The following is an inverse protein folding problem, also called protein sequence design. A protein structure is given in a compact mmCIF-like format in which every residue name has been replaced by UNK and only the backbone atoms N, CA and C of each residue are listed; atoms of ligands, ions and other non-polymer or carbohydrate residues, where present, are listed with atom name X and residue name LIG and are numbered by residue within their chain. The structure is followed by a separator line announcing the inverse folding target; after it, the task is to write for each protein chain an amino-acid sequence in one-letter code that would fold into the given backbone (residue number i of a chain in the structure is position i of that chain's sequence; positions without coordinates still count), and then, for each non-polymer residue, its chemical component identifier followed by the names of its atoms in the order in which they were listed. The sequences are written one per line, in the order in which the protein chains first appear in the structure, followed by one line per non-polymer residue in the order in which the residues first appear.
data_IF_598047193678
#
_entry.id   IF_598047193678
#
_cell.length_a   1.000
_cell.length_b   1.000
_cell.length_c   1.000
_cell.angle_alpha   90.00
_cell.angle_beta   90.00
_cell.angle_gamma   90.00
#
_symmetry.space_group_name_H-M   'P 1'
#
loop_
_entity.id
_entity.type
_entity.pdbx_description
1 polymer ?
#
# COMPACT_ATOMS: atom_id res chain seq x y z
N UNK A 1 -24.89 25.06 -7.23
CA UNK A 1 -23.77 24.66 -6.99
C UNK A 1 -23.58 23.88 -5.67
N UNK A 2 -23.74 22.68 -5.54
CA UNK A 2 -23.42 22.02 -5.07
C UNK A 2 -22.41 21.46 -5.44
N UNK A 3 -21.24 21.45 -5.40
CA UNK A 3 -20.00 20.54 -5.95
C UNK A 3 -19.84 19.38 -5.04
N UNK A 4 -19.92 18.25 -5.35
CA UNK A 4 -19.77 17.47 -4.27
C UNK A 4 -18.29 17.52 -3.66
N UNK A 5 -18.10 17.42 -2.55
CA UNK A 5 -17.08 17.43 -1.40
C UNK A 5 -16.09 16.73 -2.17
N UNK A 6 -16.29 15.19 -1.62
CA UNK A 6 -15.44 14.39 -2.20
C UNK A 6 -14.84 14.39 -3.66
N UNK A 7 -15.06 15.24 -4.67
CA UNK A 7 -14.47 15.12 -5.96
C UNK A 7 -13.86 16.35 -5.81
N UNK A 8 -13.73 17.06 -5.01
CA UNK A 8 -12.27 18.02 -5.03
C UNK A 8 -11.26 17.57 -4.36
N UNK A 9 -10.15 18.36 -4.83
CA UNK A 9 -8.54 17.71 -4.31
C UNK A 9 -8.78 18.22 -3.09
N UNK A 10 -9.40 19.42 -2.75
CA UNK A 10 -9.38 20.29 -1.32
C UNK A 10 -9.97 19.76 -0.21
N UNK A 11 -10.80 18.72 0.00
CA UNK A 11 -11.45 18.14 0.41
C UNK A 11 -10.28 16.73 0.92
N UNK A 12 -9.57 16.31 0.22
CA UNK A 12 -8.71 15.51 0.36
C UNK A 12 -7.73 15.89 0.96
N UNK A 13 -7.14 16.32 0.46
CA UNK A 13 -5.83 17.25 0.90
C UNK A 13 -5.84 17.86 2.37
N UNK A 14 -6.79 19.01 2.36
CA UNK A 14 -7.29 19.62 3.84
C UNK A 14 -8.44 19.12 4.71
N UNK A 15 -9.06 18.58 4.02
CA UNK A 15 -10.46 18.77 5.05
C UNK A 15 -10.48 17.24 5.99
N UNK A 16 -9.90 15.75 4.98
CA UNK A 16 -10.11 14.78 5.16
C UNK A 16 -8.92 14.43 6.37
N UNK A 17 -9.68 13.59 7.39
CA UNK A 17 -9.17 13.02 8.55
C UNK A 17 -10.15 11.70 8.73
N UNK A 18 -9.48 10.64 9.21
CA UNK A 18 -9.98 9.49 9.51
C UNK A 18 -10.42 9.91 10.91
N UNK A 19 -11.80 10.12 11.11
CA UNK A 19 -12.62 10.08 12.03
C UNK A 19 -12.84 8.87 13.23
N UNK A 20 -13.76 8.96 14.53
CA UNK A 20 -13.76 7.60 15.06
C UNK A 20 -14.39 6.85 15.02
N UNK A 21 -15.37 7.21 14.08
CA UNK A 21 -16.66 6.61 12.75
C UNK A 21 -15.98 5.85 11.74
N UNK A 22 -14.95 6.51 11.16
CA UNK A 22 -14.62 6.00 10.28
C UNK A 22 -13.18 4.93 10.80
N UNK A 23 -12.89 4.59 11.67
CA UNK A 23 -12.15 3.42 12.68
C UNK A 23 -12.98 2.84 13.54
N UNK A 24 -14.21 2.96 13.97
CA UNK A 24 -15.23 1.92 14.32
C UNK A 24 -15.98 1.13 13.21
N UNK A 25 -16.16 1.94 11.92
CA UNK A 25 -16.67 1.53 10.84
C UNK A 25 -15.59 0.10 10.41
N UNK A 26 -14.45 0.37 10.17
CA UNK A 26 -13.13 -0.51 10.05
C UNK A 26 -13.41 -2.11 10.54
N UNK A 27 -13.47 -1.45 11.47
CA UNK A 27 -13.47 -2.69 13.33
C UNK A 27 -14.64 -3.40 13.10
N UNK A 28 -15.89 -2.90 12.97
CA UNK A 28 -17.18 -3.81 12.27
C UNK A 28 -16.46 -4.68 11.29
N UNK A 29 -16.08 -3.89 10.31
CA UNK A 29 -16.05 -4.51 8.69
C UNK A 29 -14.64 -6.20 8.93
N UNK A 30 -13.75 -5.54 9.87
CA UNK A 30 -12.49 -6.35 10.49
C UNK A 30 -13.42 -7.73 10.95
N UNK A 31 -14.29 -7.33 11.84
CA UNK A 31 -14.93 -8.43 12.72
C UNK A 31 -16.04 -9.46 11.94
N UNK A 32 -16.51 -8.53 10.93
CA UNK A 32 -17.12 -9.57 9.64
C UNK A 32 -16.71 -10.30 9.22
N UNK A 33 -15.54 -9.59 8.88
CA UNK A 33 -15.18 -10.66 7.68
C UNK A 33 -13.84 -11.63 7.73
N UNK A 34 -13.43 -10.92 9.13
CA UNK A 34 -12.22 -11.87 9.79
C UNK A 34 -11.12 -12.32 9.07
N UNK A 35 -10.95 -10.87 8.31
CA UNK A 35 -9.52 -11.31 7.62
C UNK A 35 -8.49 -9.76 7.39
N UNK A 36 -7.20 -10.27 7.44
CA UNK A 36 -6.33 -9.39 7.38
C UNK A 36 -6.68 -8.05 6.25
N UNK A 37 -6.45 -7.08 6.52
CA UNK A 37 -6.53 -5.95 5.53
C UNK A 37 -5.22 -5.06 5.25
N UNK A 38 -5.14 -4.54 4.09
CA UNK A 38 -3.70 -3.92 4.02
C UNK A 38 -4.09 -2.40 4.17
N UNK A 39 -3.55 -1.25 4.50
CA UNK A 39 -3.51 0.12 4.38
C UNK A 39 -4.22 0.57 3.59
N UNK A 40 -3.97 -0.10 1.82
CA UNK A 40 -4.44 0.33 0.93
C UNK A 40 -6.40 0.06 0.57
N UNK A 41 -6.11 -1.36 1.26
CA UNK A 41 -7.79 -2.12 1.34
C UNK A 41 -8.67 -0.88 2.55
N UNK A 42 -8.40 -0.28 3.41
CA UNK A 42 -8.78 0.21 4.29
C UNK A 42 -9.18 1.49 4.00
N UNK A 43 -8.10 2.42 3.44
CA UNK A 43 -7.65 3.77 2.83
C UNK A 43 -9.19 3.98 1.82
N UNK A 44 -9.50 2.45 0.88
CA UNK A 44 -9.88 2.69 -0.33
C UNK A 44 -11.84 2.82 0.37
N UNK A 45 -11.35 1.54 1.03
CA UNK A 45 -12.92 1.31 1.58
C UNK A 45 -13.66 2.99 2.49
N UNK A 46 -12.66 3.26 3.12
CA UNK A 46 -12.98 5.18 3.71
C UNK A 46 -13.29 5.68 2.73
N UNK A 47 -12.61 5.83 1.58
CA UNK A 47 -13.49 6.87 0.33
C UNK A 47 -14.73 6.14 -0.20
N UNK A 48 -14.34 4.69 -0.42
CA UNK A 48 -15.63 4.39 -0.63
C UNK A 48 -17.41 5.28 0.59
N UNK A 49 -16.84 4.79 1.60
CA UNK A 49 -17.98 5.48 3.07
C UNK A 49 -18.27 6.90 2.35
N UNK A 50 -17.02 7.38 2.17
CA UNK A 50 -17.56 9.09 2.62
C UNK A 50 -18.08 9.18 1.15
N UNK A 51 -17.68 8.55 -0.05
CA UNK A 51 -18.69 8.81 -1.23
C UNK A 51 -20.00 8.37 -0.97
N UNK A 52 -20.65 7.32 -0.24
CA UNK A 52 -21.66 7.02 0.24
C UNK A 52 -22.82 7.84 0.80
N UNK A 53 -22.12 8.44 1.78
CA UNK A 53 -22.87 9.35 2.20
C UNK A 53 -22.80 10.41 2.01
N UNK A 54 -21.73 10.70 1.24
CA UNK A 54 -22.32 12.41 0.06
C UNK A 54 -23.50 11.85 -0.41
N UNK A 55 -23.14 10.76 -1.36
CA UNK A 55 -24.70 9.89 -2.10
C UNK A 55 -25.60 9.98 -1.21
N UNK A 56 -25.62 9.65 -0.60
CA UNK A 56 -26.94 9.58 0.40
C UNK A 56 -27.84 10.35 1.18
N UNK A 57 -26.26 11.58 1.11
CA UNK A 57 -26.74 12.74 1.97
C UNK A 57 -27.62 13.36 0.53
N UNK A 58 -27.09 13.90 -0.54
CA UNK A 58 -27.72 13.84 -1.72
C UNK A 58 -28.76 13.36 -2.27
N UNK A 59 -29.25 12.19 -2.37
CA UNK A 59 -30.16 11.49 -2.44
C UNK A 59 -31.25 11.81 -1.59
N UNK A 60 -31.23 11.99 -0.16
CA UNK A 60 -31.59 12.28 1.19
C UNK A 60 -32.85 13.53 0.92
N UNK A 61 -31.62 14.70 -0.12
CA UNK A 61 -32.58 16.21 -0.50
C UNK A 61 -32.81 15.76 -1.66
N UNK A 62 -32.73 15.10 -2.47
CA UNK A 62 -33.34 14.28 -3.56
C UNK A 62 -34.96 13.93 -3.70
N UNK A 63 -35.16 13.41 -2.31
CA UNK A 63 -36.51 12.46 -2.00
C UNK A 63 -37.52 14.23 -1.33
N UNK A 64 -36.86 15.00 -1.27
CA UNK A 64 -38.16 16.36 -1.38
C UNK A 64 -38.55 16.81 -2.37
N UNK A 65 -37.89 16.14 -3.65
CA UNK A 65 -38.79 16.66 -4.95
C UNK A 65 -39.08 15.92 -6.14
N UNK A 66 -39.36 15.50 -6.72
CA UNK A 66 -39.67 14.53 -8.04
C UNK A 66 -39.16 14.64 -9.00
N UNK A 67 -38.05 13.52 -9.65
CA UNK A 67 -36.69 13.97 -10.60
C UNK A 67 -37.71 14.40 -12.02
N UNK A 68 -37.68 15.27 -12.80
CA UNK A 68 -38.03 15.52 -14.11
C UNK A 68 -37.50 14.47 -15.10
N UNK A 69 -38.25 13.90 -15.82
CA UNK A 69 -39.08 13.40 -16.49
C UNK A 69 -39.84 13.69 -17.80
N UNK A 70 -38.95 13.82 -19.18
CA UNK A 70 -39.63 14.06 -20.44
C UNK A 70 -41.55 13.51 -20.83
N UNK A 71 -41.32 11.86 -20.26
CA UNK A 71 -42.12 11.09 -20.55
C UNK A 71 -43.51 11.37 -19.40
N UNK A 72 -43.06 11.94 -18.53
CA UNK A 72 -43.91 12.11 -17.16
C UNK A 72 -44.67 13.32 -17.20
N UNK A 73 -46.05 13.57 -16.83
CA UNK A 73 -47.01 14.20 -16.00
C UNK A 73 -46.84 15.13 -15.24
N UNK A 74 -46.80 16.32 -14.83
CA UNK A 74 -46.09 16.72 -13.44
C UNK A 74 -47.84 17.99 -13.68
N UNK A 75 -47.88 18.43 -12.31
CA UNK A 75 -49.04 19.31 -11.96
C UNK A 75 -48.81 20.94 -11.86
N UNK A 76 -49.34 21.62 -11.84
CA UNK A 76 -48.76 22.80 -11.53
C UNK A 76 -48.71 23.19 -10.19
N UNK A 77 -47.28 23.62 -9.35
CA UNK A 77 -46.85 23.64 -8.21
C UNK A 77 -46.27 22.50 -8.22
N UNK A 78 -46.20 21.63 -8.20
CA UNK A 78 -45.39 20.22 -7.87
C UNK A 78 -43.98 20.57 -8.20
N UNK A 79 -42.93 20.40 -7.50
CA UNK A 79 -41.60 20.53 -6.99
C UNK A 79 -40.73 19.44 -7.90
N UNK A 80 -40.49 19.76 -9.18
CA UNK A 80 -39.53 18.97 -9.57
C UNK A 80 -37.80 19.27 -9.60
N UNK A 81 -36.92 18.44 -9.70
CA UNK A 81 -35.70 18.40 -10.02
C UNK A 81 -35.24 18.06 -10.87
N UNK A 82 -34.25 18.86 -11.58
CA UNK A 82 -33.54 18.76 -13.11
C UNK A 82 -32.25 18.09 -12.78
N UNK A 83 -32.04 16.94 -13.65
CA UNK A 83 -30.51 16.77 -13.27
C UNK A 83 -29.59 17.27 -14.59
N UNK A 84 -29.79 17.67 -15.51
CA UNK A 84 -29.17 18.63 -16.65
C UNK A 84 -29.13 20.28 -15.97
N UNK A 85 -29.44 20.31 -14.85
CA UNK A 85 -29.02 21.48 -14.35
C UNK A 85 -28.72 21.51 -12.56
N UNK A 86 -27.98 20.74 -12.68
CA UNK A 86 -27.58 20.49 -11.71
C UNK A 86 -27.98 20.21 -10.48
N UNK A 87 -29.10 19.36 -10.54
CA UNK A 87 -30.34 18.99 -9.68
C UNK A 87 -31.13 20.53 -9.26
N UNK A 88 -31.23 21.10 -9.91
CA UNK A 88 -31.79 22.46 -9.42
C UNK A 88 -33.51 21.83 -8.89
N UNK A 89 -33.83 22.47 -8.11
CA UNK A 89 -35.10 22.41 -7.35
C UNK A 89 -35.83 23.28 -7.94
N UNK A 90 -36.98 22.73 -8.71
CA UNK A 90 -38.10 23.91 -9.75
C UNK A 90 -39.11 23.42 -9.12
N UNK A 91 -40.63 24.82 -9.27
CA UNK A 91 -41.44 24.65 -9.31
C UNK A 91 -42.28 25.04 -10.61
N UNK A 92 -43.26 23.95 -10.90
CA UNK A 92 -44.41 24.37 -12.02
C UNK A 92 -44.85 25.43 -11.86
N UNK A 93 -44.82 26.12 -12.66
CA UNK A 93 -45.55 27.94 -12.67
C UNK A 93 -46.56 27.15 -14.01
N UNK A 94 -47.05 26.93 -14.95
CA UNK A 94 -47.77 26.52 -15.76
C UNK A 94 -47.72 25.22 -16.84
N UNK A 95 -48.69 24.96 -17.09
CA UNK A 95 -48.62 23.80 -18.30
C UNK A 95 -49.06 24.36 -19.67
N UNK A 96 -48.79 23.84 -20.28
CA UNK A 96 -49.26 24.46 -22.57
C UNK A 96 -49.44 23.51 -22.83
N UNK A 97 -50.27 23.30 -24.21
CA UNK A 97 -50.51 22.29 -24.90
C UNK A 97 -49.36 22.58 -25.86
N UNK A 98 -48.33 22.04 -26.12
CA UNK A 98 -47.41 21.55 -27.46
C UNK A 98 -47.64 21.21 -28.60
N UNK A 99 -47.41 21.65 -29.83
CA UNK A 99 -47.44 20.61 -31.53
C UNK A 99 -46.05 21.07 -32.02
N UNK A 100 -45.58 19.83 -32.07
CA UNK A 100 -44.64 19.90 -33.23
C UNK A 100 -44.49 19.17 -34.48
N UNK A 101 -44.91 19.33 -35.33
CA UNK A 101 -44.53 18.47 -36.32
C UNK A 101 -44.34 17.17 -36.90
N UNK A 102 -42.84 17.08 -36.58
CA UNK A 102 -42.27 15.62 -36.35
C UNK A 102 -42.67 14.67 -35.01
N UNK A 103 -42.73 15.43 -33.75
CA UNK A 103 -42.74 14.91 -32.68
C UNK A 103 -44.34 14.83 -32.24
N UNK A 104 -45.42 15.41 -32.83
CA UNK A 104 -46.82 15.43 -32.34
C UNK A 104 -47.20 16.08 -31.58
N UNK A 105 -48.40 16.10 -30.47
CA UNK A 105 -48.52 16.90 -29.30
C UNK A 105 -47.79 16.40 -27.89
N UNK A 106 -47.44 17.39 -27.00
CA UNK A 106 -46.57 17.05 -26.23
C UNK A 106 -47.18 18.30 -25.33
N UNK A 107 -46.80 18.48 -23.70
CA UNK A 107 -47.06 19.27 -23.09
C UNK A 107 -46.00 19.82 -22.98
N UNK A 108 -45.67 21.53 -22.80
CA UNK A 108 -44.64 22.51 -22.06
C UNK A 108 -45.11 22.69 -20.87
N UNK A 109 -43.91 22.67 -20.25
CA UNK A 109 -43.96 23.12 -18.54
C UNK A 109 -43.56 24.52 -18.52
N UNK A 110 -43.57 25.42 -18.30
CA UNK A 110 -43.19 26.54 -17.63
C UNK A 110 -42.43 27.03 -15.90
N UNK A 111 -41.57 26.18 -16.01
CA UNK A 111 -40.82 25.91 -14.61
C UNK A 111 -39.89 27.12 -13.92
N UNK A 112 -39.93 27.73 -12.76
CA UNK A 112 -39.20 28.51 -12.08
C UNK A 112 -38.10 27.86 -11.31
N UNK A 113 -37.03 27.67 -11.99
CA UNK A 113 -35.42 27.16 -11.06
C UNK A 113 -35.21 27.92 -10.31
N UNK A 114 -35.58 27.41 -8.89
CA UNK A 114 -35.13 28.58 -7.64
C UNK A 114 -33.27 28.85 -7.58
N UNK A 115 -32.51 27.97 -8.52
CA UNK A 115 -31.48 28.94 -8.78
C UNK A 115 -30.94 29.88 -9.96
N UNK A 116 -31.73 30.36 -10.11
CA UNK A 116 -32.03 31.12 -11.16
C UNK A 116 -33.03 32.30 -11.12
N UNK A 117 -34.08 32.00 -10.77
CA UNK A 117 -35.37 32.99 -11.07
C UNK A 117 -35.84 32.56 -11.67
N UNK A 118 -35.39 32.61 -13.53
CA UNK A 118 -35.58 32.74 -14.52
C UNK A 118 -36.51 31.18 -14.96
N UNK A 119 -37.95 31.75 -15.22
CA UNK A 119 -39.00 30.60 -15.91
C UNK A 119 -37.72 29.55 -17.41
N UNK A 120 -38.02 28.94 -17.04
CA UNK A 120 -37.73 27.88 -18.28
C UNK A 120 -38.97 26.64 -18.73
N UNK A 121 -38.74 26.54 -20.18
CA UNK A 121 -39.66 25.29 -20.82
C UNK A 121 -38.99 24.67 -20.84
N UNK A 122 -39.99 23.60 -20.02
CA UNK A 122 -39.27 21.96 -20.79
C UNK A 122 -40.58 21.17 -21.12
N UNK A 123 -40.22 19.91 -21.46
CA UNK A 123 -41.54 19.21 -22.20
C UNK A 123 -42.05 17.99 -21.61
N UNK A 124 -43.25 17.68 -21.19
CA UNK A 124 -43.81 16.66 -20.15
C UNK A 124 -44.68 15.72 -21.50
N UNK A 125 -45.11 14.55 -20.91
CA UNK A 125 -45.66 13.83 -22.01
C UNK A 125 -44.90 13.56 -22.94
N UNK A 126 -43.62 13.58 -23.19
CA UNK A 126 -42.95 13.08 -24.54
C UNK A 126 -43.04 11.79 -24.77
N UNK A 127 -43.83 11.24 -25.75
CA UNK A 127 -43.65 9.85 -26.14
C UNK A 127 -43.16 8.93 -26.71
N UNK A 128 -41.57 10.01 -27.15
CA UNK A 128 -40.54 9.02 -27.87
C UNK A 128 -39.42 9.36 -27.42
N UNK A 129 -38.46 8.35 -27.48
CA UNK A 129 -37.31 7.72 -26.64
C UNK A 129 -36.35 9.17 -26.06
N UNK A 130 -36.08 9.35 -24.97
CA UNK A 130 -35.39 10.69 -24.76
C UNK A 130 -34.02 9.46 -23.14
N UNK A 131 -32.99 10.43 -23.68
CA UNK A 131 -32.08 10.13 -22.91
C UNK A 131 -32.17 10.04 -21.36
N UNK A 132 -32.91 11.04 -21.09
CA UNK A 132 -33.71 11.25 -19.31
C UNK A 132 -34.70 10.15 -19.20
N UNK A 133 -35.14 9.83 -20.05
CA UNK A 133 -35.87 8.51 -19.10
C UNK A 133 -35.37 7.20 -19.16
N UNK A 134 -34.52 6.84 -19.73
CA UNK A 134 -33.31 5.38 -19.96
C UNK A 134 -32.65 5.34 -18.64
N UNK A 135 -32.67 6.62 -17.79
CA UNK A 135 -31.56 6.09 -16.51
C UNK A 135 -32.16 6.21 -15.03
N UNK A 136 -32.50 5.23 -14.95
CA UNK A 136 -32.82 4.49 -13.49
C UNK A 136 -31.65 4.41 -13.16
N UNK A 137 -31.02 3.67 -13.64
CA UNK A 137 -29.61 3.17 -13.38
C UNK A 137 -28.41 4.45 -13.28
N UNK A 138 -28.66 4.59 -11.92
CA UNK A 138 -27.10 5.57 -11.64
C UNK A 138 -26.99 6.84 -12.10
N UNK A 139 -27.34 7.81 -11.20
CA UNK A 139 -27.07 9.27 -11.57
C UNK A 139 -25.91 9.40 -11.22
N UNK A 140 -24.88 8.89 -10.92
CA UNK A 140 -23.71 9.28 -10.96
C UNK A 140 -22.76 9.12 -12.51
N UNK A 141 -23.28 7.86 -13.28
CA UNK A 141 -22.65 7.88 -14.66
C UNK A 141 -23.34 9.04 -15.37
N UNK A 142 -24.08 10.24 -15.37
CA UNK A 142 -24.33 11.04 -16.20
C UNK A 142 -23.59 12.23 -15.37
N UNK A 143 -22.76 12.32 -14.45
CA UNK A 143 -22.06 13.65 -14.20
C UNK A 143 -20.31 13.18 -14.28
N UNK A 144 -20.01 12.62 -14.87
CA UNK A 144 -18.40 12.60 -15.39
C UNK A 144 -17.37 12.02 -13.77
N UNK A 145 -18.60 11.56 -13.18
CA UNK A 145 -17.78 11.75 -11.31
C UNK A 145 -17.03 10.77 -11.64
N UNK A 146 -15.62 10.62 -10.70
CA UNK A 146 -14.42 9.87 -10.76
C UNK A 146 -14.81 9.13 -9.75
N UNK A 147 -14.60 7.62 -10.00
CA UNK A 147 -14.92 6.46 -8.68
C UNK A 147 -13.94 6.44 -7.90
N UNK A 148 -14.60 5.87 -6.68
CA UNK A 148 -13.75 5.93 -5.27
C UNK A 148 -12.19 5.66 -5.64
N UNK A 149 -12.13 4.63 -6.25
CA UNK A 149 -11.11 3.89 -6.77
C UNK A 149 -9.81 4.51 -7.38
N UNK A 150 -10.57 5.86 -8.20
CA UNK A 150 -9.40 6.41 -9.52
C UNK A 150 -9.32 7.58 -8.44
N UNK A 151 -10.17 8.02 -6.96
CA UNK A 151 -10.01 9.03 -6.45
C UNK A 151 -8.95 8.68 -5.18
N UNK A 152 -8.79 7.52 -4.72
CA UNK A 152 -7.43 6.88 -3.86
C UNK A 152 -6.07 6.83 -4.82
N UNK A 153 -6.06 6.51 -6.01
CA UNK A 153 -5.40 6.37 -6.93
C UNK A 153 -4.40 7.72 -6.85
N UNK A 154 -5.76 9.06 -7.31
CA UNK A 154 -5.20 10.63 -7.08
C UNK A 154 -4.40 10.75 -6.10
N UNK A 155 -5.27 10.82 -4.96
CA UNK A 155 -5.05 10.91 -3.65
C UNK A 155 -4.31 10.13 -2.44
N UNK A 156 -3.49 9.20 -3.03
CA UNK A 156 -3.37 7.96 -1.75
C UNK A 156 -2.34 8.59 -1.04
N UNK A 157 -1.68 9.29 -1.72
CA UNK A 157 0.05 10.20 -0.78
C UNK A 157 -0.26 11.00 0.63
N UNK A 158 -1.83 11.17 0.14
CA UNK A 158 -2.16 12.19 1.33
C UNK A 158 -3.13 11.15 1.99
N UNK A 159 -4.10 10.57 1.97
CA UNK A 159 -5.25 10.01 2.64
C UNK A 159 -4.58 8.90 3.41
N UNK A 160 -3.43 7.39 2.55
CA UNK A 160 -2.51 6.55 3.44
C UNK A 160 -1.81 7.07 4.89
N UNK A 161 -1.20 8.43 4.84
CA UNK A 161 -0.68 9.04 6.53
C UNK A 161 -1.95 8.78 7.18
N UNK A 162 -2.39 9.58 6.64
CA UNK A 162 -4.18 10.35 7.57
C UNK A 162 -5.12 8.74 8.32
N UNK A 163 -5.04 7.95 7.72
CA UNK A 163 -5.31 6.69 7.77
C UNK A 163 -4.61 5.75 8.74
N UNK A 164 -2.98 5.79 8.04
CA UNK A 164 -1.96 5.11 9.53
C UNK A 164 -1.97 5.46 10.96
N UNK A 165 -2.19 6.99 10.62
CA UNK A 165 -2.17 7.81 12.12
C UNK A 165 -3.78 7.42 12.74
N UNK A 166 -4.80 7.56 12.07
CA UNK A 166 -5.99 7.35 12.96
C UNK A 166 -5.98 6.00 13.22
N UNK A 167 -5.01 5.36 12.27
CA UNK A 167 -5.29 3.35 13.55
C UNK A 167 -4.06 3.31 14.58
N UNK A 168 -3.26 4.09 14.18
CA UNK A 168 -2.69 3.54 15.38
C UNK A 168 -2.87 4.33 16.54
N UNK A 169 -3.23 5.53 16.31
CA UNK A 169 -4.01 6.05 17.98
C UNK A 169 -5.15 5.32 18.27
N UNK A 170 -5.64 3.94 17.51
CA UNK A 170 -6.70 3.38 18.06
C UNK A 170 -5.73 2.54 18.68
N UNK A 171 -5.83 2.01 19.78
CA UNK A 171 -5.21 0.42 20.42
C UNK A 171 -5.76 -0.93 20.34
N UNK A 172 -6.74 -0.81 19.61
CA UNK A 172 -7.68 -2.02 19.46
C UNK A 172 -6.95 -2.74 17.52
N UNK A 173 -6.34 -1.54 16.64
CA UNK A 173 -5.55 -2.24 15.60
C UNK A 173 -3.64 -2.54 16.10
N UNK A 174 -3.61 -3.45 15.11
CA UNK A 174 -2.60 -4.15 15.49
C UNK A 174 -2.00 -4.05 13.99
N UNK A 175 -0.76 -3.51 13.52
CA UNK A 175 -0.43 -3.91 12.33
C UNK A 175 1.28 -4.71 12.23
N UNK A 176 1.31 -4.90 10.90
CA UNK A 176 2.50 -6.57 11.01
C UNK A 176 2.93 -5.90 9.41
N UNK A 177 3.83 -5.84 9.22
CA UNK A 177 4.53 -5.28 7.52
C UNK A 177 3.14 -5.12 6.91
N UNK A 178 3.06 -4.10 7.08
CA UNK A 178 1.20 -3.42 6.09
C UNK A 178 0.65 -3.86 6.73
N UNK A 179 -0.42 -5.51 7.16
CA UNK A 179 -1.31 -5.65 7.38
C UNK A 179 -1.92 -5.32 8.93
N UNK A 180 -2.85 -5.09 8.43
CA UNK A 180 -3.88 -4.73 9.79
C UNK A 180 -5.02 -5.85 9.73
N UNK A 181 -4.68 -6.02 11.49
CA UNK A 181 -5.91 -6.70 12.54
C UNK A 181 -6.22 -6.38 13.84
N UNK A 182 -6.91 -6.71 13.89
CA UNK A 182 -7.53 -6.51 15.70
C UNK A 182 -7.40 -7.52 16.64
N UNK A 183 -6.60 -6.42 17.57
CA UNK A 183 -5.89 -7.32 18.71
C UNK A 183 -6.39 -8.32 19.47
N UNK A 184 -8.13 -8.14 19.47
CA UNK A 184 -8.90 -9.11 20.43
C UNK A 184 -9.03 -10.31 19.87
N UNK A 185 -8.86 -10.30 18.30
CA UNK A 185 -9.24 -12.00 17.62
C UNK A 185 -7.61 -12.39 17.25
N UNK A 186 -6.47 -11.85 17.78
CA UNK A 186 -5.36 -12.22 17.68
C UNK A 186 -4.93 -13.78 18.64
N UNK A 187 -4.69 -14.66 17.81
CA UNK A 187 -4.50 -16.12 18.73
C UNK A 187 -3.99 -15.59 20.33
N UNK A 188 -4.15 -16.25 21.55
CA UNK A 188 -3.74 -16.30 22.56
C UNK A 188 -2.32 -16.89 22.34
N UNK A 189 -1.16 -16.11 23.02
CA UNK A 189 -0.21 -17.23 22.80
C UNK A 189 0.52 -16.48 24.47
N UNK A 190 0.93 -17.57 24.70
CA UNK A 190 2.29 -17.54 26.22
C UNK A 190 3.30 -18.00 26.16
N UNK A 191 4.12 -17.38 27.40
CA UNK A 191 5.63 -18.13 27.30
C UNK A 191 6.15 -19.01 27.05
N UNK A 192 5.20 -20.17 27.53
CA UNK A 192 5.49 -21.43 27.07
C UNK A 192 5.91 -21.76 25.55
N UNK A 193 5.12 -20.82 24.29
CA UNK A 193 4.84 -21.42 23.18
C UNK A 193 5.85 -20.64 22.53
N UNK A 194 6.55 -19.35 23.14
CA UNK A 194 8.14 -18.50 23.13
C UNK A 194 9.50 -19.36 23.17
N UNK A 195 9.21 -20.12 24.18
CA UNK A 195 10.42 -20.63 24.88
C UNK A 195 10.33 -21.97 23.62
N UNK A 196 8.96 -22.66 22.73
CA UNK A 196 8.99 -23.73 22.19
C UNK A 196 9.46 -22.99 21.04
N UNK A 197 9.26 -21.74 20.21
CA UNK A 197 10.12 -20.81 19.21
C UNK A 197 11.49 -21.06 19.32
N UNK A 198 11.76 -20.73 20.45
CA UNK A 198 13.39 -20.16 20.83
C UNK A 198 13.92 -21.62 20.59
N UNK A 199 13.67 -22.37 21.40
CA UNK A 199 14.07 -24.53 20.82
C UNK A 199 14.24 -24.31 19.51
N UNK A 200 13.23 -24.04 19.24
CA UNK A 200 13.34 -24.42 17.54
C UNK A 200 13.87 -24.47 16.93
N UNK A 201 14.21 -22.77 16.88
CA UNK A 201 15.39 -22.13 15.76
C UNK A 201 16.79 -22.35 16.05
N UNK A 202 17.22 -22.30 17.91
CA UNK A 202 18.22 -23.05 18.28
C UNK A 202 18.72 -24.09 17.51
N UNK A 203 17.88 -25.21 17.48
CA UNK A 203 18.10 -26.51 17.09
C UNK A 203 17.98 -26.85 15.61
N UNK A 204 17.41 -25.91 14.84
CA UNK A 204 17.64 -25.63 13.69
C UNK A 204 18.69 -24.82 12.96
N UNK A 205 19.45 -24.10 13.89
CA UNK A 205 20.58 -23.48 13.99
C UNK A 205 20.45 -22.37 12.21
N UNK A 206 19.29 -22.38 12.37
CA UNK A 206 19.17 -21.51 10.57
C UNK A 206 17.25 -20.57 11.19
N UNK A 207 17.06 -19.63 10.07
CA UNK A 207 15.66 -19.27 10.42
C UNK A 207 14.41 -19.87 9.80
N UNK A 208 13.57 -19.97 10.59
CA UNK A 208 12.18 -20.42 10.62
C UNK A 208 11.00 -20.22 9.76
N UNK A 209 10.48 -20.46 8.95
CA UNK A 209 9.01 -19.85 8.94
C UNK A 209 8.14 -19.78 9.86
N UNK A 210 7.17 -18.84 10.06
CA UNK A 210 6.08 -18.74 10.80
C UNK A 210 4.85 -20.13 10.88
N UNK A 211 4.57 -20.65 9.80
CA UNK A 211 3.90 -21.93 9.50
C UNK A 211 5.15 -23.32 10.79
N UNK A 212 6.38 -23.45 9.92
CA UNK A 212 7.37 -24.56 10.52
C UNK A 212 6.81 -24.22 12.43
N UNK A 213 6.95 -22.79 13.00
CA UNK A 213 6.84 -22.46 14.05
C UNK A 213 5.44 -23.03 14.78
N UNK A 214 4.67 -22.55 14.07
CA UNK A 214 3.18 -23.19 14.26
C UNK A 214 2.93 -24.51 14.38
N UNK A 215 3.66 -25.43 13.49
CA UNK A 215 3.64 -27.20 13.70
C UNK A 215 4.58 -27.51 15.06
N UNK A 216 5.79 -26.69 15.29
CA UNK A 216 6.43 -27.32 16.45
C UNK A 216 5.99 -26.77 17.36
N UNK A 217 4.56 -25.63 17.87
CA UNK A 217 4.22 -25.15 18.87
C UNK A 217 2.99 -25.88 19.13
N UNK A 218 2.34 -27.18 17.88
CA UNK A 218 1.18 -28.00 17.93
C UNK A 218 -0.13 -27.20 17.61
N UNK A 219 -0.16 -25.50 16.96
CA UNK A 219 -1.17 -24.26 17.24
C UNK A 219 -2.21 -24.85 15.94
N UNK A 220 -1.52 -25.87 15.14
CA UNK A 220 -2.51 -26.04 13.89
C UNK A 220 -3.93 -26.73 14.26
N UNK A 221 -4.84 -26.27 14.61
CA UNK A 221 -6.02 -26.98 14.73
C UNK A 221 -6.47 -28.10 13.53
N UNK A 222 -6.48 -29.45 13.47
CA UNK A 222 -6.33 -29.94 12.52
C UNK A 222 -5.67 -30.61 11.47
N UNK A 223 -4.69 -29.52 11.46
CA UNK A 223 -2.93 -29.39 10.31
C UNK A 223 -3.48 -28.32 9.39
N UNK A 224 -4.41 -27.49 9.54
CA UNK A 224 -4.48 -26.33 8.77
C UNK A 224 -4.22 -24.98 9.76
N UNK A 225 -3.35 -24.30 8.91
CA UNK A 225 -2.76 -23.15 8.99
C UNK A 225 -3.47 -21.74 8.93
N UNK A 226 -4.58 -21.12 9.98
CA UNK A 226 -4.95 -20.07 9.01
C UNK A 226 -4.51 -18.90 8.89
N UNK A 227 -4.58 -17.59 8.07
CA UNK A 227 -4.03 -16.77 7.77
C UNK A 227 -3.88 -16.27 8.73
N UNK A 228 -5.06 -15.52 9.80
CA UNK A 228 -4.94 -15.03 11.05
C UNK A 228 -4.13 -15.54 12.08
N UNK A 229 -3.81 -17.03 12.27
CA UNK A 229 -2.98 -17.50 13.08
C UNK A 229 -1.48 -17.17 12.44
N UNK A 230 -1.40 -17.30 11.54
CA UNK A 230 0.12 -16.30 11.00
C UNK A 230 0.47 -15.31 11.18
N UNK A 231 -0.51 -14.28 10.83
CA UNK A 231 -0.74 -13.25 11.16
C UNK A 231 -0.05 -12.84 12.68
N UNK A 232 -1.00 -13.57 13.49
CA UNK A 232 -0.36 -13.55 14.94
C UNK A 232 0.30 -14.25 15.74
N UNK A 233 1.05 -15.09 15.03
CA UNK A 233 2.32 -15.72 15.28
C UNK A 233 3.23 -14.54 15.10
N UNK A 234 3.09 -14.02 13.76
CA UNK A 234 4.08 -12.95 13.41
C UNK A 234 4.28 -11.81 14.16
N UNK A 235 2.97 -11.29 14.54
CA UNK A 235 2.96 -9.97 15.32
C UNK A 235 3.03 -10.33 16.16
N UNK A 236 3.50 -11.53 17.37
CA UNK A 236 3.45 -11.84 18.87
C UNK A 236 5.02 -11.98 18.72
N UNK A 237 5.28 -12.61 17.66
CA UNK A 237 7.18 -13.01 17.68
C UNK A 237 8.02 -11.69 17.72
N UNK A 238 7.37 -10.63 16.80
CA UNK A 238 7.86 -8.76 16.45
C UNK A 238 7.75 -8.35 17.38
N UNK A 239 6.92 -8.67 18.28
CA UNK A 239 6.46 -7.63 20.02
C UNK A 239 7.97 -8.39 20.76
N UNK A 240 8.49 -9.34 20.87
CA UNK A 240 8.97 -10.08 22.02
C UNK A 240 10.81 -9.90 21.41
N UNK A 241 11.23 -9.33 22.04
CA UNK A 241 12.81 -8.91 22.07
C UNK A 241 13.70 -10.12 21.64
N UNK A 242 13.26 -11.78 22.06
CA UNK A 242 14.57 -12.13 21.76
C UNK A 242 14.59 -12.47 20.41
N UNK A 243 13.58 -12.15 19.00
CA UNK A 243 13.45 -13.41 17.99
C UNK A 243 13.45 -11.92 16.95
N UNK A 244 13.99 -11.76 15.99
CA UNK A 244 14.41 -10.72 14.77
C UNK A 244 13.69 -11.74 13.62
N UNK A 245 12.79 -10.73 12.67
CA UNK A 245 12.82 -11.11 11.19
C UNK A 245 13.83 -11.13 10.40
N UNK A 246 14.64 -11.97 9.58
CA UNK A 246 15.80 -12.10 8.79
C UNK A 246 15.30 -12.32 7.57
N UNK A 247 13.89 -12.41 7.23
CA UNK A 247 13.66 -12.75 5.87
C UNK A 247 13.85 -11.57 4.68
N UNK A 248 14.13 -12.35 3.45
CA UNK A 248 13.64 -11.00 2.51
C UNK A 248 12.45 -10.30 2.35
N UNK A 249 12.10 -9.37 1.45
CA UNK A 249 10.76 -8.61 1.31
C UNK A 249 9.34 -9.48 0.88
N UNK A 250 9.23 -9.63 1.53
CA UNK A 250 7.46 -10.44 1.06
C UNK A 250 7.66 -11.61 1.84
N UNK A 251 8.52 -12.47 2.42
CA UNK A 251 9.02 -13.04 3.34
C UNK A 251 9.13 -13.06 4.85
N UNK A 252 8.47 -13.79 5.57
CA UNK A 252 9.03 -13.60 6.97
C UNK A 252 9.57 -14.30 7.40
N UNK A 253 11.07 -14.64 8.10
CA UNK A 253 11.64 -15.70 8.80
C UNK A 253 12.30 -15.12 10.08
N UNK A 254 11.78 -16.07 11.07
CA UNK A 254 12.09 -15.67 12.04
C UNK A 254 13.34 -16.10 12.66
N UNK A 255 14.34 -15.53 13.12
CA UNK A 255 15.68 -16.11 13.83
C UNK A 255 15.70 -15.51 15.21
N UNK A 256 16.93 -16.19 15.60
CA UNK A 256 17.47 -15.67 17.52
C UNK A 256 18.07 -14.41 17.51
N UNK A 257 17.76 -13.29 17.67
CA UNK A 257 18.72 -11.88 17.87
C UNK A 257 20.22 -12.16 18.75
N UNK A 258 20.08 -13.19 19.55
CA UNK A 258 21.26 -13.45 20.24
C UNK A 258 22.28 -14.22 19.78
N UNK A 259 21.69 -14.91 18.40
CA UNK A 259 22.77 -15.55 17.46
C UNK A 259 23.18 -14.60 16.07
N UNK A 260 22.91 -13.81 16.03
CA UNK A 260 22.75 -12.30 14.94
C UNK A 260 24.72 -11.98 14.89
N UNK A 261 24.89 -12.46 14.09
CA UNK A 261 26.63 -11.38 14.21
C UNK A 261 26.39 -10.23 14.17
N UNK A 262 27.32 -9.30 15.00
CA UNK A 262 27.40 -7.88 15.23
C UNK A 262 27.29 -6.88 14.19
N UNK A 263 28.09 -7.64 12.72
CA UNK A 263 28.31 -7.49 11.69
C UNK A 263 26.70 -7.12 11.21
N UNK A 264 26.20 -7.85 11.08
CA UNK A 264 24.64 -7.93 10.46
C UNK A 264 23.68 -6.40 10.64
N UNK A 265 24.09 -5.42 11.84
CA UNK A 265 23.80 -4.65 12.22
C UNK A 265 24.24 -3.09 12.66
N UNK A 266 25.86 -3.65 12.04
CA UNK A 266 26.91 -2.39 12.75
C UNK A 266 27.80 -2.20 11.68
N UNK A 267 28.34 -1.67 10.74
CA UNK A 267 29.59 -1.95 9.85
C UNK A 267 31.19 -1.87 10.79
N UNK A 268 31.97 -2.67 10.07
CA UNK A 268 32.84 -3.10 10.58
C UNK A 268 33.66 -1.81 10.80
N UNK A 269 34.47 -1.45 11.65
CA UNK A 269 35.76 -0.33 12.00
C UNK A 269 36.18 0.05 10.26
N UNK A 270 36.23 -0.80 9.78
CA UNK A 270 37.39 -0.83 8.08
C UNK A 270 36.51 0.04 6.80
N UNK A 271 34.75 -0.30 7.05
CA UNK A 271 33.98 0.13 6.25
C UNK A 271 33.50 1.39 6.73
N UNK A 272 33.72 2.16 7.73
CA UNK A 272 33.08 3.33 8.22
C UNK A 272 33.67 4.75 7.60
N UNK A 273 33.15 4.74 6.49
CA UNK A 273 33.64 5.96 5.68
C UNK A 273 32.49 7.28 6.49
N UNK A 274 33.42 8.22 6.60
CA UNK A 274 32.48 10.03 6.59
C UNK A 274 32.82 10.23 5.25
N UNK A 275 31.89 9.85 4.50
CA UNK A 275 31.51 10.76 3.01
C UNK A 275 30.92 12.23 3.18
N UNK A 276 31.07 13.43 2.57
CA UNK A 276 30.81 14.20 2.74
C UNK A 276 29.31 14.45 1.78
N UNK A 277 28.49 14.53 1.48
CA UNK A 277 27.64 14.87 0.57
C UNK A 277 27.96 15.19 -0.50
N UNK A 278 28.16 14.62 -1.82
CA UNK A 278 28.34 15.33 -2.74
C UNK A 278 27.42 15.22 -4.21
N UNK A 279 27.42 15.72 -4.82
CA UNK A 279 26.13 15.90 -6.18
C UNK A 279 27.22 15.34 -7.77
N UNK A 280 26.75 14.35 -7.89
CA UNK A 280 27.48 13.37 -9.19
C UNK A 280 27.12 14.48 -10.27
N UNK A 281 26.34 14.73 -10.17
CA UNK A 281 25.98 15.65 -11.39
C UNK A 281 27.20 16.93 -11.82
N UNK A 282 27.31 16.93 -10.26
CA UNK A 282 28.94 18.25 -10.38
C UNK A 282 30.14 17.60 -11.21
N UNK A 283 30.24 16.03 -11.43
CA UNK A 283 31.26 15.68 -11.59
C UNK A 283 31.61 15.63 -13.20
N UNK A 284 32.77 15.60 -13.77
CA UNK A 284 32.75 15.43 -15.33
C UNK A 284 32.78 13.83 -15.52
N UNK A 285 32.68 13.87 -17.08
CA UNK A 285 32.85 12.22 -17.38
C UNK A 285 33.98 11.23 -17.09
N UNK A 286 35.40 12.18 -16.57
CA UNK A 286 36.44 11.51 -15.86
C UNK A 286 36.03 10.87 -14.63
N UNK A 287 35.57 11.81 -13.61
CA UNK A 287 35.24 11.73 -12.83
C UNK A 287 34.04 10.68 -12.48
N UNK A 288 33.06 10.70 -12.80
CA UNK A 288 32.27 9.60 -13.45
C UNK A 288 32.36 8.40 -13.66
N UNK A 289 33.17 8.34 -15.04
CA UNK A 289 33.74 6.52 -14.71
C UNK A 289 34.63 5.98 -13.79
N UNK A 290 35.40 7.02 -12.61
CA UNK A 290 36.04 6.79 -12.06
C UNK A 290 34.84 6.21 -10.70
N UNK A 291 34.01 6.67 -10.75
CA UNK A 291 33.47 6.39 -9.28
C UNK A 291 32.65 4.94 -9.68
N UNK A 292 32.27 4.93 -11.24
CA UNK A 292 31.54 3.07 -11.27
C UNK A 292 32.98 2.32 -11.16
N UNK A 293 34.24 2.48 -11.25
CA UNK A 293 35.23 1.70 -11.23
C UNK A 293 35.37 1.47 -9.87
N UNK A 294 35.51 2.07 -8.82
CA UNK A 294 35.46 1.77 -7.26
C UNK A 294 34.79 1.11 -6.76
N UNK A 295 33.03 1.57 -7.08
CA UNK A 295 32.03 0.68 -6.72
C UNK A 295 32.51 -0.14 -5.39
N UNK A 296 31.57 0.49 -4.44
CA UNK A 296 32.21 0.56 -3.13
C UNK A 296 30.93 1.01 -2.07
N UNK A 297 30.43 0.18 -0.73
CA UNK A 297 29.39 0.55 0.06
C UNK A 297 28.99 2.20 0.11
N UNK A 298 30.37 2.98 -0.29
CA UNK A 298 30.29 4.71 -0.30
C UNK A 298 29.21 5.30 -1.17
N UNK A 299 29.04 4.25 -2.59
CA UNK A 299 28.90 4.95 -3.88
C UNK A 299 27.25 5.07 -3.70
N UNK A 300 26.81 5.84 -4.59
CA UNK A 300 25.05 5.84 -4.06
C UNK A 300 24.78 5.33 -5.35
N UNK A 301 23.52 4.50 -5.17
CA UNK A 301 23.24 3.67 -6.37
C UNK A 301 22.42 4.28 -7.31
N UNK A 302 21.92 5.81 -7.26
CA UNK A 302 21.23 6.68 -7.93
C UNK A 302 22.39 7.42 -8.75
N UNK A 303 23.30 7.17 -8.57
CA UNK A 303 24.82 8.11 -9.11
C UNK A 303 25.23 7.23 -10.27
N UNK A 304 25.10 6.13 -10.60
CA UNK A 304 25.40 4.83 -11.28
C UNK A 304 24.46 4.40 -12.39
N UNK A 305 24.69 4.31 -13.67
CA UNK A 305 23.18 3.66 -14.35
C UNK A 305 23.29 2.27 -13.93
N UNK A 306 22.03 1.81 -13.82
CA UNK A 306 22.35 0.24 -13.55
C UNK A 306 22.21 -0.65 -14.90
N UNK A 307 23.69 -0.98 -15.05
CA UNK A 307 24.34 -2.33 -15.73
C UNK A 307 22.98 -3.44 -15.70
N UNK A 308 22.51 -3.77 -17.30
CA UNK A 308 20.93 -4.89 -16.78
C UNK A 308 21.06 -5.76 -15.83
N UNK A 309 19.98 -5.86 -16.10
CA UNK A 309 18.96 -7.00 -14.69
C UNK A 309 19.15 -8.25 -15.21
N UNK A 310 20.01 -8.83 -16.36
CA UNK A 310 20.28 -10.09 -16.73
C UNK A 310 21.43 -10.47 -17.01
N UNK A 311 22.50 -10.67 -15.91
CA UNK A 311 24.10 -11.36 -16.04
C UNK A 311 23.71 -12.50 -15.02
N UNK A 312 24.04 -13.15 -15.12
CA UNK A 312 23.99 -14.56 -14.46
C UNK A 312 25.59 -14.37 -13.33
N UNK A 313 26.31 -13.63 -14.01
CA UNK A 313 27.89 -13.58 -13.37
C UNK A 313 28.73 -12.10 -13.25
N UNK A 314 28.81 -11.88 -12.36
CA UNK A 314 29.75 -10.85 -12.17
C UNK A 314 31.30 -11.00 -11.80
N UNK A 315 32.08 -10.02 -11.84
CA UNK A 315 33.73 -10.33 -11.33
C UNK A 315 33.94 -8.85 -10.74
N UNK A 316 34.13 -9.15 -9.46
CA UNK A 316 34.91 -7.98 -8.31
C UNK A 316 36.18 -8.10 -8.16
N UNK A 317 36.84 -7.36 -8.04
CA UNK A 317 38.02 -6.79 -6.99
C UNK A 317 38.35 -6.95 -5.76
N UNK A 318 38.44 -7.93 -4.99
CA UNK A 318 38.51 -8.11 -3.15
C UNK A 318 39.26 -6.87 -2.64
N UNK A 319 39.06 -5.74 -2.29
CA UNK A 319 39.63 -5.22 -1.70
C UNK A 319 39.86 -5.11 -0.46
N UNK A 320 40.66 -4.11 -0.15
CA UNK A 320 41.15 -4.68 1.60
C UNK A 320 40.43 -4.72 2.44
N UNK A 321 39.69 -3.51 2.53
CA UNK A 321 38.83 -3.25 3.97
C UNK A 321 37.45 -4.80 3.68
N UNK A 322 37.33 -5.05 2.56
CA UNK A 322 36.21 -6.45 2.30
C UNK A 322 36.74 -7.70 2.80
N UNK A 323 38.16 -7.73 2.21
CA UNK A 323 39.20 -9.03 2.43
C UNK A 323 39.33 -9.46 4.41
N UNK A 324 39.43 -8.15 4.87
CA UNK A 324 39.75 -8.25 6.41
C UNK A 324 38.76 -8.72 7.15
N UNK A 325 37.14 -7.74 6.72
CA UNK A 325 35.82 -7.91 7.25
C UNK A 325 35.48 -9.09 6.53
N UNK A 326 35.85 -10.09 5.87
CA UNK A 326 34.76 -10.82 5.67
C UNK A 326 33.68 -10.79 5.10
N UNK A 327 33.70 -9.78 4.25
CA UNK A 327 32.29 -8.59 3.47
C UNK A 327 32.46 -9.09 2.13
N UNK A 328 31.37 -8.08 1.43
CA UNK A 328 31.74 -7.91 -0.30
C UNK A 328 30.37 -6.86 0.01
N UNK A 329 30.79 -5.59 -0.83
CA UNK A 329 29.77 -4.45 -1.45
C UNK A 329 28.60 -4.58 -1.93
N UNK A 330 27.24 -4.09 -1.52
CA UNK A 330 25.99 -4.25 -2.08
C UNK A 330 26.59 -2.79 -3.03
N UNK A 331 26.56 -3.10 -4.30
CA UNK A 331 26.57 -1.98 -5.25
C UNK A 331 25.60 -2.17 -6.22
N UNK A 332 25.44 -0.87 -7.69
CA UNK A 332 24.32 -1.72 -8.54
C UNK A 332 24.80 -2.40 -9.20
N UNK A 333 25.95 -3.45 -9.07
CA UNK A 333 25.96 -4.26 -10.02
C UNK A 333 26.14 -5.82 -9.29
N UNK A 334 26.16 -5.39 -7.92
CA UNK A 334 25.77 -6.95 -7.15
C UNK A 334 24.63 -7.05 -6.31
N UNK A 335 23.73 -6.23 -6.03
CA UNK A 335 22.41 -5.88 -5.46
C UNK A 335 21.45 -6.64 -6.10
N UNK A 336 21.73 -6.79 -7.76
CA UNK A 336 20.42 -8.18 -8.16
C UNK A 336 20.66 -9.65 -7.57
N UNK A 337 22.01 -9.69 -7.23
CA UNK A 337 22.75 -11.26 -6.61
C UNK A 337 21.96 -11.38 -5.43
N UNK A 338 21.34 -10.70 -4.40
CA UNK A 338 21.50 -10.78 -2.94
C UNK A 338 20.16 -10.67 -2.83
N UNK A 339 19.15 -11.16 -2.06
CA UNK A 339 17.90 -11.14 -1.33
C UNK A 339 17.72 -10.15 -0.72
N UNK A 340 17.02 -9.02 -0.65
CA UNK A 340 16.53 -7.56 0.21
C UNK A 340 15.60 -7.26 1.03
N UNK A 341 15.59 -6.72 1.84
CA UNK A 341 14.74 -6.13 3.40
C UNK A 341 15.39 -4.81 3.17
N UNK A 342 13.92 -3.83 3.33
CA UNK A 342 14.07 -2.73 3.66
C UNK A 342 14.22 -2.28 5.27
N UNK A 343 13.98 -3.41 6.10
CA UNK A 343 13.56 -3.48 7.49
C UNK A 343 14.61 -4.12 8.15
N UNK A 344 15.15 -4.99 7.72
CA UNK A 344 15.86 -6.23 8.65
C UNK A 344 17.15 -6.14 7.98
N UNK A 345 18.16 -7.13 8.34
CA UNK A 345 19.50 -7.70 8.00
C UNK A 345 18.73 -9.37 7.84
N UNK A 346 18.92 -9.31 6.21
CA UNK A 346 18.35 -10.81 5.45
C UNK A 346 19.40 -11.53 5.56
N UNK A 347 19.32 -12.95 6.15
CA UNK A 347 20.09 -14.51 6.47
C UNK A 347 19.68 -15.02 4.88
N UNK A 348 20.93 -15.10 4.54
CA UNK A 348 20.80 -16.23 2.97
C UNK A 348 21.67 -17.36 3.64
N UNK A 349 21.84 -17.95 2.42
CA UNK A 349 22.98 -19.50 2.04
C UNK A 349 23.49 -18.76 1.16
N UNK A 350 25.27 -18.75 1.36
CA UNK A 350 26.07 -18.85 0.06
C UNK A 350 26.37 -20.58 -0.37
N UNK A 351 26.16 -20.87 -1.98
CA UNK A 351 26.75 -21.83 -1.91
C UNK A 351 28.72 -21.66 -2.51
N UNK A 352 29.04 -22.52 -2.46
CA UNK A 352 30.45 -22.55 -2.85
C UNK A 352 30.24 -23.43 -4.33
N UNK A 353 30.28 -22.87 -5.47
CA UNK A 353 30.46 -23.26 -6.71
C UNK A 353 31.07 -24.33 -6.80
N UNK A 354 32.56 -24.58 -6.33
CA UNK A 354 33.61 -26.11 -6.29
C UNK A 354 33.25 -27.10 -5.56
N UNK A 355 32.95 -26.54 -4.18
CA UNK A 355 32.69 -27.80 -3.24
C UNK A 355 30.86 -28.03 -3.21
N UNK A 356 30.14 -27.41 -3.58
CA UNK A 356 28.92 -27.73 -3.57
C UNK A 356 28.90 -27.36 -1.77
N UNK A 357 29.68 -26.87 -0.94
CA UNK A 357 29.40 -26.79 0.44
C UNK A 357 28.39 -25.12 0.77
N UNK A 358 27.28 -25.60 1.28
CA UNK A 358 26.82 -24.09 1.66
C UNK A 358 27.04 -23.58 3.24
N UNK A 359 27.07 -22.13 3.44
CA UNK A 359 27.11 -21.59 4.68
C UNK A 359 26.56 -20.10 4.73
N UNK A 360 25.69 -19.53 5.84
CA UNK A 360 25.33 -18.32 6.27
C UNK A 360 26.25 -17.10 5.62
N UNK A 361 25.20 -16.55 4.73
CA UNK A 361 25.61 -15.07 4.93
C UNK A 361 24.42 -14.10 5.14
N UNK A 362 24.85 -12.47 5.04
CA UNK A 362 24.01 -11.62 5.94
C UNK A 362 24.08 -10.65 4.89
N UNK A 363 22.87 -10.46 4.49
CA UNK A 363 22.47 -9.00 3.94
C UNK A 363 22.61 -7.77 4.64
N UNK A 364 23.41 -6.60 4.94
CA UNK A 364 23.08 -5.47 5.84
C UNK A 364 22.53 -4.06 5.02
N UNK A 365 21.79 -3.89 4.08
CA UNK A 365 21.08 -3.19 3.36
C UNK A 365 21.90 -1.44 3.89
N UNK A 366 21.13 -1.57 5.04
CA UNK A 366 21.31 0.09 6.04
C UNK A 366 22.71 0.40 5.63
N UNK A 367 23.51 -0.71 5.77
CA UNK A 367 25.10 -0.18 5.38
C UNK A 367 25.81 -0.69 3.91
N UNK A 368 24.90 -1.50 3.06
CA UNK A 368 25.47 -1.55 1.33
C UNK A 368 26.52 -2.54 1.44
N UNK A 369 26.48 -3.69 2.24
CA UNK A 369 27.38 -4.82 2.06
C UNK A 369 26.85 -6.55 2.51
N UNK A 370 27.62 -6.80 2.36
CA UNK A 370 27.28 -8.41 2.79
C UNK A 370 28.29 -9.20 3.52
N UNK A 371 27.97 -9.71 4.62
CA UNK A 371 28.85 -10.62 5.67
C UNK A 371 28.75 -12.00 5.46
N UNK A 372 30.03 -12.47 5.70
CA UNK A 372 30.04 -14.30 6.09
C UNK A 372 31.00 -14.83 5.18
N UNK A 373 31.99 -14.00 4.50
CA UNK A 373 33.06 -14.40 3.50
C UNK A 373 34.36 -14.86 4.07
N UNK A 374 34.24 -14.41 5.46
CA UNK A 374 35.54 -13.81 6.22
C UNK A 374 35.97 -16.00 6.37
N UNK A 375 36.06 -16.94 6.81
CA UNK A 375 36.55 -18.15 6.68
C UNK A 375 36.45 -18.59 5.19
N UNK A 376 35.74 -18.39 3.97
CA UNK A 376 35.63 -18.65 2.42
C UNK A 376 37.07 -18.27 2.47
N UNK A 377 37.05 -17.00 2.69
CA UNK A 377 38.27 -16.37 1.96
C UNK A 377 39.77 -16.58 2.43
N UNK A 378 39.70 -17.08 3.70
CA UNK A 378 40.60 -18.04 4.78
C UNK A 378 41.48 -19.38 3.89
N UNK A 379 40.10 -20.39 3.39
CA UNK A 379 40.20 -21.10 3.18
C UNK A 379 40.92 -21.11 1.77
N UNK A 380 40.15 -20.36 0.83
CA UNK A 380 40.78 -20.37 -0.08
C UNK A 380 42.63 -19.27 -0.75
N UNK A 381 42.67 -19.14 0.86
CA UNK A 381 44.08 -18.00 0.51
C UNK A 381 43.85 -16.82 -0.33
N UNK A 382 42.71 -16.08 -0.15
CA UNK A 382 42.71 -15.11 -1.50
C UNK A 382 43.25 -13.49 -1.18
N UNK A 383 44.04 -13.44 -1.76
CA UNK A 383 44.67 -12.11 -1.28
C UNK A 383 43.93 -10.85 -1.31
N UNK A 384 44.07 -9.48 -1.11
CA UNK A 384 44.19 -8.26 -1.63
C UNK A 384 44.12 -8.45 -3.04
N UNK A 385 43.06 -8.08 -3.83
CA UNK A 385 42.98 -7.81 -5.49
C UNK A 385 42.64 -9.12 -6.12
N UNK A 386 42.07 -9.97 -5.38
CA UNK A 386 41.59 -11.46 -5.91
C UNK A 386 40.65 -10.63 -6.87
N UNK A 387 40.10 -11.76 -8.00
CA UNK A 387 38.96 -11.27 -8.57
C UNK A 387 38.07 -12.78 -7.74
N UNK A 388 36.79 -12.50 -7.87
CA UNK A 388 35.62 -13.44 -7.48
C UNK A 388 34.78 -13.33 -8.20
#
# INVERSE_FOLDING_TARGET
MTQRKTQTPAYWKEQFSASHQDTEFIYNQVLEQNRLFTLDDIAITLVKRHCDIEELAARSELQQGRIYQPDENYAVNEQLIFPLFDFALGAVQYTRQGRHPEYGNFTVLGVVLQSSGVVHEFVADFTHAHPLNASRQSLANLQGLMSPEELYHEYQETIRPKVKAALQANGDFVEFHEQYFLRDLLAAFHEGLFNIADAAIDINNGPLSANTLIEQMGLAEAGEITEVLRFSINYRLGNDERFDDVGPDGQVLWYLRRLEPVEAHQPPRRLQVNTPSYDARAFDDNLRSLLGEIDDESTNLADIPVVGTDIDRITLVLNYPHRRAGTLPLTPKTQSFFPISYYNPVRFEFVDGRTGNTFPGWVALSHKYVFGLGEWYQQHNLPVGAYI
#
